data_IF_702514178707
#
_entry.id   IF_702514178707
#
_cell.length_a   1.000
_cell.length_b   1.000
_cell.length_c   1.000
_cell.angle_alpha   90.00
_cell.angle_beta   90.00
_cell.angle_gamma   90.00
#
_symmetry.space_group_name_H-M   'P 1'
#
loop_
_entity.id
_entity.type
_entity.pdbx_description
1 polymer ?
#
# COMPACT_ATOMS: atom_id res chain seq x y z
N UNK A 1 -0.75 28.00 -23.64
CA UNK A 1 -0.63 27.72 -21.88
C UNK A 1 -0.73 26.56 -21.13
N UNK A 2 -0.43 25.30 -22.33
CA UNK A 2 -0.95 23.74 -22.19
C UNK A 2 -0.05 23.49 -21.21
N UNK A 3 1.58 24.18 -22.10
CA UNK A 3 2.80 22.93 -21.58
C UNK A 3 3.33 23.21 -20.02
N UNK A 4 2.94 24.05 -19.84
CA UNK A 4 3.28 24.73 -18.30
C UNK A 4 2.26 24.14 -16.92
N UNK A 5 1.04 23.47 -17.49
CA UNK A 5 0.22 22.56 -16.63
C UNK A 5 0.77 21.73 -16.54
N UNK A 6 1.05 20.49 -17.52
CA UNK A 6 1.71 19.34 -17.50
C UNK A 6 2.90 19.37 -16.94
N UNK A 7 4.06 20.49 -16.54
CA UNK A 7 5.07 20.11 -16.09
C UNK A 7 4.81 20.85 -14.69
N UNK A 8 3.54 21.43 -14.27
CA UNK A 8 3.54 21.85 -13.11
C UNK A 8 2.47 20.47 -12.04
N UNK A 9 1.99 19.71 -12.95
CA UNK A 9 1.51 18.08 -12.23
C UNK A 9 2.57 16.86 -12.36
N UNK A 10 3.76 17.05 -12.93
CA UNK A 10 4.93 16.53 -12.79
C UNK A 10 5.42 17.07 -11.59
N UNK A 11 5.54 18.20 -11.10
CA UNK A 11 5.91 18.66 -9.91
C UNK A 11 5.21 18.50 -8.40
N UNK A 12 4.05 17.97 -8.34
CA UNK A 12 3.54 17.55 -7.10
C UNK A 12 3.41 15.81 -6.74
N UNK A 13 4.18 15.13 -7.67
CA UNK A 13 4.21 14.05 -6.99
C UNK A 13 5.38 14.02 -7.75
N UNK A 14 6.32 13.68 -6.09
CA UNK A 14 8.11 13.60 -6.39
C UNK A 14 8.50 12.97 -7.55
N UNK A 15 9.69 12.12 -8.42
CA UNK A 15 10.06 11.55 -9.00
C UNK A 15 10.12 10.02 -8.66
N UNK A 16 9.24 9.62 -9.65
CA UNK A 16 8.81 8.27 -9.17
C UNK A 16 10.11 7.38 -9.09
N UNK A 17 10.62 6.62 -8.04
CA UNK A 17 11.86 5.60 -7.78
C UNK A 17 11.71 4.34 -8.51
N UNK A 18 12.46 3.89 -9.58
CA UNK A 18 12.35 2.89 -10.11
C UNK A 18 11.87 1.66 -9.13
N UNK A 19 12.94 1.39 -8.24
CA UNK A 19 12.96 -0.05 -7.20
C UNK A 19 11.89 0.37 -6.24
N UNK A 20 11.54 1.34 -5.49
CA UNK A 20 11.31 1.47 -4.12
C UNK A 20 9.48 2.14 -3.93
N UNK A 21 8.99 2.48 -5.56
CA UNK A 21 7.97 2.81 -5.42
C UNK A 21 6.43 1.87 -6.17
N UNK A 22 5.52 1.98 -5.92
CA UNK A 22 4.43 1.22 -6.20
C UNK A 22 4.25 1.50 -7.70
N UNK A 23 5.08 1.26 -8.64
CA UNK A 23 4.30 1.61 -10.21
C UNK A 23 3.85 0.46 -10.91
N UNK A 24 4.64 -0.90 -10.49
CA UNK A 24 4.72 -2.07 -11.10
C UNK A 24 3.46 -2.98 -10.60
N UNK A 25 2.43 -4.07 -11.26
CA UNK A 25 1.89 -4.68 -11.17
C UNK A 25 2.00 -5.74 -9.97
N UNK A 26 3.30 -6.11 -9.50
CA UNK A 26 4.04 -6.40 -8.79
C UNK A 26 4.13 -6.21 -7.01
N UNK A 27 3.97 -4.83 -7.30
CA UNK A 27 4.10 -4.25 -6.61
C UNK A 27 5.30 -3.11 -6.21
N UNK A 28 6.30 -3.14 -5.25
CA UNK A 28 7.57 -2.74 -4.87
C UNK A 28 8.46 -3.55 -4.68
N UNK A 29 8.97 -3.09 -6.56
CA UNK A 29 9.96 -4.10 -7.08
C UNK A 29 11.43 -4.52 -5.61
N UNK A 30 11.40 -3.84 -4.93
CA UNK A 30 12.69 -3.74 -4.41
C UNK A 30 12.46 -4.74 -3.31
N UNK A 31 10.96 -4.84 -2.41
CA UNK A 31 11.00 -5.69 -1.43
C UNK A 31 10.59 -6.85 -1.83
N UNK A 32 10.27 -7.26 -3.40
CA UNK A 32 9.94 -8.72 -3.37
C UNK A 32 11.84 -9.44 -3.71
N UNK A 33 12.57 -8.19 -4.56
CA UNK A 33 13.60 -9.32 -5.10
C UNK A 33 15.28 -8.85 -4.66
N UNK A 34 14.44 -7.40 -3.99
CA UNK A 34 15.83 -7.14 -3.12
C UNK A 34 17.00 -6.73 -3.69
N UNK A 35 18.61 -6.42 -3.16
CA UNK A 35 19.26 -5.62 -3.60
C UNK A 35 19.87 -6.34 -5.28
N UNK A 36 19.97 -7.98 -5.07
CA UNK A 36 21.19 -8.20 -6.16
C UNK A 36 20.22 -8.35 -7.78
N UNK A 37 18.37 -7.67 -7.46
CA UNK A 37 18.23 -7.46 -8.55
C UNK A 37 18.77 -6.49 -9.71
N UNK A 38 18.36 -5.36 -8.52
CA UNK A 38 19.08 -3.95 -8.79
C UNK A 38 20.72 -4.10 -9.73
N UNK A 39 21.41 -5.29 -9.19
CA UNK A 39 23.15 -5.16 -9.83
C UNK A 39 22.35 -6.08 -11.15
N UNK A 40 22.09 -7.23 -11.17
CA UNK A 40 21.43 -8.12 -12.41
C UNK A 40 20.86 -7.00 -13.54
N UNK A 41 19.95 -5.94 -12.94
CA UNK A 41 19.32 -4.47 -13.80
C UNK A 41 20.23 -3.75 -14.63
N UNK A 42 21.89 -3.63 -13.82
CA UNK A 42 22.98 -2.83 -13.89
C UNK A 42 22.53 -1.59 -13.58
N UNK A 43 22.00 -1.20 -12.97
CA UNK A 43 21.33 0.44 -12.46
C UNK A 43 21.69 0.53 -10.74
N UNK A 44 21.38 1.74 -10.51
CA UNK A 44 21.35 2.33 -9.43
C UNK A 44 19.84 2.33 -8.55
N UNK A 45 20.38 2.30 -7.53
CA UNK A 45 19.42 2.19 -5.98
C UNK A 45 18.47 3.46 -6.01
N UNK A 46 18.91 4.53 -6.31
CA UNK A 46 18.21 6.40 -6.67
C UNK A 46 17.50 6.18 -8.03
N UNK A 47 17.62 4.99 -8.87
CA UNK A 47 17.33 5.21 -10.28
C UNK A 47 15.84 5.43 -10.23
N UNK A 48 15.37 6.59 -11.15
CA UNK A 48 13.66 6.81 -11.34
C UNK A 48 13.48 6.13 -12.87
N UNK A 49 11.83 6.04 -12.28
CA UNK A 49 10.96 5.36 -13.59
C UNK A 49 11.67 6.01 -15.30
N UNK A 50 11.44 7.41 -14.86
CA UNK A 50 11.79 7.95 -16.00
C UNK A 50 13.55 7.54 -17.07
N UNK A 51 13.90 6.63 -16.54
CA UNK A 51 15.07 6.33 -16.72
C UNK A 51 15.10 5.28 -17.71
N UNK A 52 13.88 4.56 -17.36
CA UNK A 52 13.39 3.33 -18.24
C UNK A 52 12.44 3.71 -19.26
N UNK A 53 11.32 4.64 -18.45
CA UNK A 53 10.20 5.42 -19.34
C UNK A 53 10.38 6.46 -20.11
N UNK A 54 10.25 6.37 -21.68
CA UNK A 54 10.64 7.14 -22.21
C UNK A 54 9.50 7.41 -23.68
N UNK A 55 9.00 8.65 -23.66
CA UNK A 55 7.87 8.68 -24.42
C UNK A 55 7.10 7.81 -24.32
N UNK A 56 6.44 7.67 -23.48
CA UNK A 56 5.68 6.13 -22.93
C UNK A 56 6.05 4.94 -23.38
N UNK A 57 7.15 4.78 -24.14
CA UNK A 57 7.91 3.58 -24.20
C UNK A 57 8.94 2.67 -23.48
N UNK A 58 8.73 1.27 -22.95
CA UNK A 58 9.62 1.11 -22.13
C UNK A 58 11.17 0.56 -22.49
N UNK A 59 12.25 1.52 -22.26
CA UNK A 59 13.20 1.43 -22.92
C UNK A 59 13.95 0.57 -21.39
N UNK A 60 13.90 -0.87 -20.93
CA UNK A 60 14.55 -1.76 -20.44
C UNK A 60 15.72 -2.23 -21.03
N UNK A 61 16.32 -2.53 -20.04
CA UNK A 61 17.77 -3.00 -20.41
C UNK A 61 17.38 -4.53 -20.36
N UNK A 62 18.03 -5.46 -21.16
CA UNK A 62 18.40 -6.95 -21.48
C UNK A 62 18.05 -7.57 -20.27
N UNK A 63 17.03 -8.02 -20.04
CA UNK A 63 17.09 -9.60 -18.89
C UNK A 63 18.28 -9.91 -18.79
N UNK A 64 19.37 -9.93 -17.45
CA UNK A 64 20.37 -11.11 -17.01
C UNK A 64 19.99 -12.00 -16.08
N UNK A 65 18.63 -11.86 -15.81
CA UNK A 65 18.59 -13.05 -15.05
C UNK A 65 16.67 -13.29 -15.32
N UNK A 66 16.48 -14.67 -15.05
CA UNK A 66 14.88 -14.71 -14.84
C UNK A 66 13.70 -14.08 -14.15
N UNK A 67 14.37 -13.52 -13.14
CA UNK A 67 13.64 -12.36 -12.21
C UNK A 67 13.22 -10.92 -13.53
N UNK A 68 13.80 -11.09 -13.83
CA UNK A 68 13.87 -9.63 -14.67
C UNK A 68 13.26 -9.57 -16.09
N UNK A 69 13.04 -11.20 -16.50
CA UNK A 69 12.16 -11.62 -17.98
C UNK A 69 11.06 -11.62 -17.70
N UNK A 70 10.34 -11.70 -16.11
CA UNK A 70 9.13 -11.80 -15.46
C UNK A 70 9.03 -10.38 -15.26
N UNK A 71 9.24 -9.62 -14.94
CA UNK A 71 9.19 -8.22 -14.62
C UNK A 71 8.87 -7.88 -15.95
N UNK A 72 9.69 -7.74 -17.05
CA UNK A 72 9.64 -7.50 -18.48
C UNK A 72 8.06 -7.99 -18.94
N UNK A 73 7.75 -9.08 -18.76
CA UNK A 73 7.31 -10.12 -19.76
C UNK A 73 5.31 -9.32 -19.08
N UNK A 74 5.59 -8.50 -17.32
CA UNK A 74 4.69 -7.84 -17.52
C UNK A 74 4.37 -6.64 -17.45
N UNK A 75 5.25 -5.73 -18.31
CA UNK A 75 4.86 -4.41 -18.58
C UNK A 75 4.32 -3.67 -19.52
N UNK A 76 3.64 -5.11 -20.36
CA UNK A 76 1.91 -4.87 -21.25
C UNK A 76 1.13 -4.42 -20.34
N UNK A 77 1.09 -5.20 -19.06
CA UNK A 77 -0.47 -4.65 -18.40
C UNK A 77 -0.14 -3.63 -17.60
N UNK A 78 0.75 -2.54 -18.16
CA UNK A 78 0.93 -1.34 -17.06
C UNK A 78 0.82 -0.22 -18.28
N UNK A 79 -0.81 -0.02 -17.87
CA UNK A 79 -1.71 0.95 -18.60
C UNK A 79 -1.12 2.60 -18.28
N UNK A 80 -0.04 3.09 -18.97
CA UNK A 80 -0.03 4.07 -19.56
C UNK A 80 -1.18 5.00 -19.97
N UNK A 81 -1.73 6.21 -18.37
CA UNK A 81 -2.88 6.85 -18.82
C UNK A 81 -2.37 7.97 -19.42
N UNK A 82 -3.33 9.30 -19.94
CA UNK A 82 -2.86 10.23 -20.00
C UNK A 82 -2.98 11.19 -18.61
N UNK A 83 -3.81 10.84 -18.00
CA UNK A 83 -3.98 11.74 -16.71
C UNK A 83 -3.75 10.86 -15.26
N UNK A 84 -2.50 11.71 -14.48
CA UNK A 84 -2.24 10.59 -13.53
C UNK A 84 -3.63 10.87 -12.54
N UNK A 85 -4.01 9.94 -11.70
CA UNK A 85 -5.35 9.88 -10.89
C UNK A 85 -4.94 9.29 -9.53
N UNK A 86 -4.49 9.92 -8.17
CA UNK A 86 -4.22 9.85 -7.26
C UNK A 86 -5.52 8.29 -6.67
N UNK A 87 -5.16 7.21 -6.17
CA UNK A 87 -5.33 6.16 -6.18
C UNK A 87 -5.66 5.75 -4.68
N UNK A 88 -6.53 5.66 -3.60
CA UNK A 88 -5.93 5.07 -1.90
C UNK A 88 -6.04 3.57 -2.36
N UNK A 89 -5.13 2.90 -2.48
CA UNK A 89 -5.17 1.42 -1.68
C UNK A 89 -5.15 0.83 -0.91
N UNK A 90 -6.02 0.13 -0.01
CA UNK A 90 -5.71 -0.58 1.35
C UNK A 90 -5.16 -2.12 0.46
N UNK A 91 -6.20 -2.14 -0.30
CA UNK A 91 -6.29 -3.97 -0.92
C UNK A 91 -5.62 -3.88 -1.84
N UNK A 92 -4.69 -5.17 -2.47
CA UNK A 92 -4.65 -5.40 -3.98
C UNK A 92 -5.64 -5.81 -5.16
N UNK A 93 -6.38 -5.25 -4.72
CA UNK A 93 -8.01 -5.45 -5.68
C UNK A 93 -7.79 -3.61 -6.77
N UNK A 94 -7.11 -2.71 -5.82
CA UNK A 94 -7.01 -1.36 -6.49
C UNK A 94 -8.34 -0.07 -5.88
N UNK A 95 -9.33 -1.32 -5.10
CA UNK A 95 -10.90 -0.64 -4.80
C UNK A 95 -10.82 -0.17 -3.33
N UNK A 96 -11.09 0.59 -2.97
CA UNK A 96 -11.43 1.38 -1.82
C UNK A 96 -11.60 0.87 -1.00
N UNK A 97 -11.76 0.15 0.27
CA UNK A 97 -12.56 -0.10 1.16
C UNK A 97 -12.37 0.01 2.46
N UNK A 98 -13.19 0.67 3.37
CA UNK A 98 -13.10 0.78 4.67
C UNK A 98 -12.58 0.04 5.76
N UNK A 99 -13.02 -1.10 5.40
CA UNK A 99 -12.47 -2.47 6.48
C UNK A 99 -10.90 -2.62 6.10
N UNK A 100 -10.66 -2.58 4.45
CA UNK A 100 -9.35 -2.81 4.47
C UNK A 100 -8.15 -1.30 4.54
N UNK A 101 -8.75 -0.03 4.55
CA UNK A 101 -8.03 0.90 5.07
C UNK A 101 -7.81 0.61 6.78
N UNK A 102 -9.45 0.64 7.64
CA UNK A 102 -8.90 0.04 8.56
C UNK A 102 -8.09 -0.84 9.20
N UNK A 103 -8.05 -2.16 8.58
CA UNK A 103 -6.89 -3.05 8.72
C UNK A 103 -5.64 -3.05 8.74
N UNK A 104 -5.24 -1.87 7.62
CA UNK A 104 -3.69 -1.71 7.39
C UNK A 104 -3.10 -0.47 8.23
N UNK A 105 -3.80 0.40 8.65
CA UNK A 105 -3.93 1.69 9.80
C UNK A 105 -3.66 1.34 11.37
N UNK A 106 -4.54 0.09 11.93
CA UNK A 106 -4.60 -0.42 13.09
C UNK A 106 -3.58 -1.35 13.28
N UNK A 107 -2.81 -1.17 14.21
CA UNK A 107 -2.21 -1.87 15.15
C UNK A 107 -3.08 -3.17 15.76
N UNK A 108 -2.59 -4.56 14.54
CA UNK A 108 -3.60 -5.21 15.72
C UNK A 108 -2.71 -5.94 16.75
N UNK A 109 -3.98 -6.08 17.61
CA UNK A 109 -4.11 -6.68 18.77
C UNK A 109 -4.21 -8.27 18.77
N UNK A 110 -3.49 -9.06 19.77
CA UNK A 110 -3.48 -10.45 19.74
C UNK A 110 -4.95 -10.71 19.92
N UNK A 111 -5.68 -11.92 19.54
CA UNK A 111 -7.05 -12.23 19.50
C UNK A 111 -6.84 -12.59 20.37
N UNK A 112 -8.32 -12.38 21.29
CA UNK A 112 -8.17 -12.84 22.97
C UNK A 112 -9.78 -13.52 23.00
N UNK A 113 -9.32 -14.61 23.93
CA UNK A 113 -10.50 -15.42 23.97
C UNK A 113 -11.84 -15.07 24.45
N UNK A 114 -11.73 -13.95 24.94
CA UNK A 114 -13.76 -13.34 25.46
C UNK A 114 -14.02 -12.67 24.31
N UNK A 115 -13.17 -12.53 22.86
CA UNK A 115 -14.02 -11.14 22.18
C UNK A 115 -15.06 -12.00 21.34
N UNK A 116 -14.92 -13.21 21.18
CA UNK A 116 -16.35 -14.01 20.31
C UNK A 116 -17.43 -14.33 21.77
N UNK A 117 -17.48 -14.02 22.87
CA UNK A 117 -18.81 -14.00 23.70
C UNK A 117 -19.05 -12.24 23.41
N UNK A 118 -18.52 -11.31 23.20
CA UNK A 118 -18.71 -10.33 23.16
C UNK A 118 -19.25 -10.02 21.37
N UNK A 119 -18.63 -10.08 20.11
CA UNK A 119 -18.77 -9.94 18.97
C UNK A 119 -19.03 -11.29 18.10
N UNK A 120 -20.38 -11.39 18.23
CA UNK A 120 -21.31 -12.50 17.98
C UNK A 120 -22.06 -12.18 16.67
N UNK A 121 -22.33 -12.73 15.39
CA UNK A 121 -23.75 -12.51 14.87
C UNK A 121 -25.15 -12.73 16.02
N UNK A 122 -26.00 -11.86 15.89
CA UNK A 122 -26.88 -11.11 16.74
C UNK A 122 -26.75 -10.60 18.50
N UNK A 123 -24.96 -10.34 18.74
CA UNK A 123 -25.11 -9.47 19.64
C UNK A 123 -25.80 -8.15 19.48
N UNK A 124 -26.12 -8.13 21.05
CA UNK A 124 -26.66 -6.65 21.20
C UNK A 124 -25.21 -5.25 21.36
N UNK A 125 -25.16 -4.82 20.56
CA UNK A 125 -24.17 -3.48 20.28
C UNK A 125 -24.01 -2.66 21.40
N UNK A 126 -25.09 -2.48 22.25
CA UNK A 126 -25.08 -2.26 23.76
C UNK A 126 -24.27 -2.71 24.69
N UNK A 127 -24.99 -3.83 24.78
CA UNK A 127 -24.21 -4.77 26.01
C UNK A 127 -23.07 -5.51 25.57
N UNK A 128 -22.83 -5.27 24.44
CA UNK A 128 -21.36 -5.96 23.86
C UNK A 128 -20.28 -4.41 24.03
N UNK A 129 -20.91 -3.79 23.84
CA UNK A 129 -19.87 -2.66 24.32
C UNK A 129 -19.68 -2.31 25.80
N UNK A 130 -20.94 -2.50 26.06
CA UNK A 130 -20.79 -2.28 28.21
C UNK A 130 -19.75 -3.78 28.55
N UNK A 131 -20.24 -4.59 28.00
CA UNK A 131 -19.41 -6.25 28.47
C UNK A 131 -17.72 -5.91 28.41
N UNK A 132 -18.01 -5.40 26.93
CA UNK A 132 -16.01 -5.07 26.34
C UNK A 132 -15.49 -4.13 27.39
N UNK A 133 -16.16 -2.91 28.51
CA UNK A 133 -15.80 -1.94 28.98
C UNK A 133 -15.44 -2.68 30.27
N UNK A 134 -15.92 -3.51 30.67
CA UNK A 134 -16.09 -4.02 31.70
C UNK A 134 -15.00 -5.50 31.80
N UNK A 135 -14.58 -5.95 31.06
CA UNK A 135 -13.53 -7.17 30.85
C UNK A 135 -12.39 -6.04 30.97
N UNK A 136 -12.40 -4.90 30.61
CA UNK A 136 -11.18 -4.16 30.23
C UNK A 136 -11.34 -3.46 31.68
N UNK A 137 -12.10 -3.79 32.67
CA UNK A 137 -11.50 -2.29 34.14
C UNK A 137 -12.06 -0.94 33.55
N UNK A 138 -12.72 -0.40 32.99
CA UNK A 138 -12.72 0.68 32.10
C UNK A 138 -13.99 1.50 32.47
N UNK A 139 -14.93 0.10 32.98
CA UNK A 139 -16.53 1.21 34.05
C UNK A 139 -15.80 2.02 35.22
N UNK A 140 -16.62 3.31 35.06
CA UNK A 140 -15.92 4.11 36.23
C UNK A 140 -17.01 3.22 37.52
N UNK A 141 -16.29 2.53 38.15
CA UNK A 141 -16.90 2.37 39.13
C UNK A 141 -17.06 3.44 40.32
N UNK A 142 -17.85 3.53 41.49
CA UNK A 142 -18.04 4.60 41.84
C UNK A 142 -16.66 4.74 43.16
N UNK A 143 -15.42 3.48 43.44
CA UNK A 143 -14.14 3.72 43.75
C UNK A 143 -13.48 4.51 43.29
N UNK A 144 -13.86 4.08 42.06
CA UNK A 144 -12.51 5.10 40.97
C UNK A 144 -12.64 7.08 41.09
N UNK A 145 -14.10 7.46 41.61
CA UNK A 145 -13.93 8.44 41.47
C UNK A 145 -13.91 9.20 42.60
N UNK A 146 -13.63 8.29 43.60
CA UNK A 146 -13.17 8.70 45.04
C UNK A 146 -11.76 8.87 45.31
N UNK A 147 -10.89 8.70 44.63
CA UNK A 147 -9.47 8.84 45.02
C UNK A 147 -9.20 9.82 44.30
#
# INVERSE_FOLDING_TARGET
>A
MGLEIYKSLEMLLGPIFLWHDNWHPMGVLFLQFGFRFIYDAASRTEAKLDTVLKNKTWSWILARSEELVTIQSQLSLVELKDEDTVKWSATKSGSFSCAATYDEIRVKADEVDWWKVLWFNFAIRRHAFIGWLTIKNKLSTRERIAQ
#
